data_IF_906124501827
#
_entry.id   IF_906124501827
#
_cell.length_a   1.000
_cell.length_b   1.000
_cell.length_c   1.000
_cell.angle_alpha   90.00
_cell.angle_beta   90.00
_cell.angle_gamma   90.00
#
_symmetry.space_group_name_H-M   'P 1'
#
loop_
_entity.id
_entity.type
_entity.pdbx_description
1 polymer ?
#
# COMPACT_ATOMS: atom_id res chain seq x y z
N UNK A 1 20.17 15.11 11.76
CA UNK A 1 19.59 13.88 11.14
C UNK A 1 20.59 13.37 10.78
N UNK A 2 21.00 11.62 11.29
CA UNK A 2 22.33 11.11 11.28
C UNK A 2 21.97 10.83 9.51
N UNK A 3 20.94 10.68 8.94
CA UNK A 3 20.51 10.15 7.47
C UNK A 3 21.43 11.22 6.25
N UNK A 4 21.49 12.63 6.71
CA UNK A 4 21.99 13.33 5.97
C UNK A 4 23.63 13.25 5.77
N UNK A 5 24.09 12.90 7.08
CA UNK A 5 25.64 12.39 7.23
C UNK A 5 25.78 10.68 7.20
N UNK A 6 24.88 10.17 7.28
CA UNK A 6 24.92 8.70 6.51
C UNK A 6 26.17 8.75 5.06
N UNK A 7 25.53 9.48 4.23
CA UNK A 7 26.12 8.93 2.80
C UNK A 7 27.19 10.08 2.53
N UNK A 8 27.45 10.77 3.05
CA UNK A 8 28.62 11.71 2.72
C UNK A 8 29.96 11.37 3.96
N UNK A 9 29.48 10.58 5.18
CA UNK A 9 30.47 10.29 6.09
C UNK A 9 30.02 8.56 6.64
N UNK A 10 29.87 7.61 6.04
CA UNK A 10 29.53 6.00 6.86
C UNK A 10 30.33 5.77 7.50
N UNK A 11 31.53 5.58 6.83
CA UNK A 11 32.68 4.98 7.49
C UNK A 11 32.60 5.77 9.11
N UNK A 12 32.97 6.73 9.24
CA UNK A 12 33.17 7.82 10.34
C UNK A 12 32.20 7.37 11.53
N UNK A 13 30.84 7.29 10.67
CA UNK A 13 29.72 7.01 11.74
C UNK A 13 29.60 5.90 12.05
N UNK A 14 30.34 5.06 11.07
CA UNK A 14 29.66 3.49 11.77
C UNK A 14 30.96 2.92 12.95
N UNK A 15 32.41 3.62 12.92
CA UNK A 15 33.11 3.63 13.95
C UNK A 15 32.88 3.86 14.99
N UNK A 16 31.92 5.48 14.89
CA UNK A 16 31.88 6.38 16.06
C UNK A 16 30.13 5.45 16.73
N UNK A 17 29.68 4.05 16.10
CA UNK A 17 28.83 3.42 16.84
C UNK A 17 28.98 2.71 17.83
N UNK A 18 30.29 2.36 18.17
CA UNK A 18 31.35 1.56 19.30
C UNK A 18 31.13 2.27 19.95
N UNK A 19 30.85 3.64 20.26
CA UNK A 19 30.87 5.03 21.51
C UNK A 19 29.78 5.00 22.09
N UNK A 20 28.26 3.77 21.41
CA UNK A 20 27.24 4.15 22.10
C UNK A 20 27.19 3.18 23.36
N UNK A 21 26.55 4.14 24.44
CA UNK A 21 26.70 2.92 25.88
C UNK A 21 25.60 2.01 25.65
N UNK A 22 25.65 1.03 26.69
CA UNK A 22 24.91 0.02 26.90
C UNK A 22 23.70 1.23 27.46
N UNK A 23 22.09 0.85 27.25
CA UNK A 23 21.41 1.28 27.94
C UNK A 23 20.99 2.78 27.13
N UNK A 24 21.45 3.33 25.97
CA UNK A 24 21.72 4.35 25.40
C UNK A 24 20.54 4.34 23.99
N UNK A 25 20.09 3.42 23.84
CA UNK A 25 19.08 2.93 23.18
C UNK A 25 17.66 3.93 23.92
N UNK A 26 16.08 3.90 22.94
CA UNK A 26 15.26 4.61 23.00
C UNK A 26 13.74 3.50 22.56
N UNK A 27 12.81 3.74 22.91
CA UNK A 27 11.47 3.64 22.42
C UNK A 27 10.42 3.92 21.97
N UNK A 28 9.93 3.77 20.85
CA UNK A 28 9.08 4.39 20.04
C UNK A 28 7.92 3.22 19.89
N UNK A 29 6.78 4.32 20.18
CA UNK A 29 5.07 3.53 19.80
C UNK A 29 4.34 3.96 19.28
N UNK A 30 3.93 3.18 18.28
CA UNK A 30 2.83 3.18 17.33
C UNK A 30 1.43 2.83 17.71
N UNK A 31 0.57 3.43 17.46
CA UNK A 31 -0.93 3.39 18.25
C UNK A 31 -2.03 3.63 17.05
N UNK A 32 -2.46 2.56 17.10
CA UNK A 32 -3.48 2.41 15.73
C UNK A 32 -5.53 1.93 16.34
N UNK A 33 -6.03 1.73 15.89
CA UNK A 33 -7.18 1.41 16.13
C UNK A 33 -7.87 0.24 15.10
N UNK A 34 -8.60 -0.78 15.81
CA UNK A 34 -9.27 -1.62 14.84
C UNK A 34 -10.42 -1.65 15.50
N UNK A 35 -11.33 -1.51 14.46
CA UNK A 35 -12.92 -1.21 14.48
C UNK A 35 -13.35 -2.65 14.85
N UNK A 36 -14.33 -2.55 15.62
CA UNK A 36 -14.89 -4.19 15.91
C UNK A 36 -15.62 -4.99 14.50
N UNK A 37 -16.03 -4.21 13.59
CA UNK A 37 -16.93 -4.63 13.08
C UNK A 37 -15.88 -5.74 11.92
N UNK A 38 -13.97 -5.50 12.28
CA UNK A 38 -12.79 -6.61 11.82
C UNK A 38 -13.29 -7.64 12.17
N UNK A 39 -13.78 -9.01 11.32
CA UNK A 39 -13.75 -10.28 12.14
C UNK A 39 -12.23 -10.76 12.51
N UNK A 40 -12.81 -11.69 13.06
CA UNK A 40 -11.69 -12.76 13.81
C UNK A 40 -10.52 -13.09 12.85
N UNK A 41 -11.36 -13.82 11.97
CA UNK A 41 -10.21 -14.16 11.08
C UNK A 41 -8.95 -13.25 9.98
N UNK A 42 -9.86 -12.55 9.53
CA UNK A 42 -8.89 -10.98 9.36
C UNK A 42 -8.29 -9.94 10.11
N UNK A 43 -8.68 -10.07 11.45
CA UNK A 43 -7.27 -9.52 12.36
C UNK A 43 -6.60 -10.66 13.09
N UNK A 44 -6.54 -11.93 12.47
CA UNK A 44 -5.62 -13.02 12.52
C UNK A 44 -4.53 -13.01 11.91
N UNK A 45 -5.37 -12.85 10.61
CA UNK A 45 -4.27 -12.76 9.32
C UNK A 45 -3.44 -11.71 9.35
N UNK A 46 -3.21 -10.63 10.31
CA UNK A 46 -2.52 -9.26 9.81
C UNK A 46 -1.22 -9.44 10.56
N UNK A 47 -0.33 -8.61 9.64
CA UNK A 47 1.25 -8.84 9.70
C UNK A 47 1.62 -7.20 10.56
N UNK A 48 2.85 -7.38 10.93
CA UNK A 48 3.22 -6.26 10.71
C UNK A 48 4.40 -6.15 9.74
N UNK A 49 5.09 -5.11 9.44
CA UNK A 49 6.58 -4.76 9.07
C UNK A 49 7.22 -3.54 9.68
N UNK A 50 8.50 -4.26 10.03
CA UNK A 50 9.30 -3.49 10.82
C UNK A 50 10.55 -3.06 9.68
N UNK A 51 10.75 -2.21 9.26
CA UNK A 51 12.32 -1.89 8.85
C UNK A 51 13.63 -1.86 9.58
N UNK A 52 14.19 -3.06 9.19
CA UNK A 52 15.79 -3.16 10.30
C UNK A 52 15.85 -4.29 11.39
N UNK A 53 14.97 -5.39 11.19
CA UNK A 53 14.64 -5.98 12.66
C UNK A 53 16.11 -6.39 13.35
N UNK A 54 16.86 -6.00 13.26
CA UNK A 54 18.53 -6.42 13.47
C UNK A 54 18.52 -5.70 14.58
N UNK A 55 18.02 -4.37 14.80
CA UNK A 55 18.32 -3.38 15.47
C UNK A 55 16.87 -3.29 16.88
N UNK A 56 16.08 -3.70 16.73
CA UNK A 56 14.95 -3.86 17.31
C UNK A 56 14.69 -4.78 17.85
N UNK A 57 14.07 -5.04 19.48
CA UNK A 57 13.14 -5.83 20.00
C UNK A 57 11.44 -5.43 19.35
N UNK A 58 10.43 -5.94 18.84
CA UNK A 58 9.18 -5.78 18.44
C UNK A 58 8.40 -6.25 19.64
N UNK A 59 7.49 -5.09 20.07
CA UNK A 59 6.11 -5.73 20.64
C UNK A 59 4.95 -5.20 20.17
N UNK A 60 3.90 -6.14 20.47
CA UNK A 60 2.54 -5.68 20.14
C UNK A 60 1.42 -5.71 21.51
N UNK A 61 0.99 -4.85 21.79
CA UNK A 61 0.38 -4.80 23.31
C UNK A 61 0.67 -5.60 24.23
N UNK A 62 2.67 -5.25 24.23
CA UNK A 62 3.19 -5.71 25.39
C UNK A 62 3.94 -7.08 24.87
N UNK A 63 3.58 -7.44 23.76
CA UNK A 63 3.92 -8.95 23.73
C UNK A 63 5.02 -9.16 22.54
N UNK A 64 6.27 -9.85 22.82
CA UNK A 64 7.28 -9.96 22.09
C UNK A 64 7.10 -10.49 21.52
N UNK A 65 7.50 -9.90 19.90
CA UNK A 65 7.31 -10.99 18.57
C UNK A 65 8.59 -10.84 17.47
N UNK A 66 8.28 -12.24 17.16
CA UNK A 66 9.57 -11.99 15.93
C UNK A 66 9.31 -11.83 14.27
N UNK A 67 10.03 -11.92 13.90
CA UNK A 67 9.57 -11.93 12.25
C UNK A 67 9.81 -13.35 11.94
N UNK A 68 8.72 -13.48 11.17
CA UNK A 68 8.60 -14.67 10.46
C UNK A 68 9.68 -14.87 9.05
N UNK A 69 9.97 -16.21 9.30
CA UNK A 69 11.03 -16.80 8.40
C UNK A 69 11.01 -16.34 7.28
N UNK A 70 11.86 -16.40 6.32
CA UNK A 70 11.98 -15.90 4.89
C UNK A 70 10.29 -15.22 4.48
N UNK A 71 9.79 -14.31 5.19
CA UNK A 71 8.78 -13.23 4.68
C UNK A 71 9.29 -12.18 5.14
N UNK A 72 8.74 -11.28 3.67
CA UNK A 72 8.91 -10.27 3.71
C UNK A 72 8.19 -9.49 2.58
N UNK A 73 8.04 -8.07 2.73
CA UNK A 73 6.99 -7.15 2.03
C UNK A 73 8.05 -6.02 1.42
N UNK A 74 7.50 -6.09 -0.27
CA UNK A 74 8.54 -5.22 -1.22
C UNK A 74 9.93 -5.81 -1.25
N UNK A 75 10.76 -5.69 -0.27
CA UNK A 75 12.32 -6.27 -0.42
C UNK A 75 12.80 -6.61 0.87
N UNK A 76 13.89 -7.18 1.33
CA UNK A 76 14.56 -8.32 2.45
C UNK A 76 14.44 -7.24 3.68
N UNK A 77 15.04 -5.99 3.36
CA UNK A 77 14.84 -5.06 4.58
C UNK A 77 13.51 -5.20 5.33
N UNK A 78 12.72 -5.04 4.78
CA UNK A 78 10.71 -5.11 5.50
C UNK A 78 10.54 -6.64 5.40
N UNK A 79 10.66 -7.03 7.00
CA UNK A 79 10.12 -8.60 7.39
C UNK A 79 8.99 -8.35 7.82
N UNK A 80 8.49 -9.47 7.59
CA UNK A 80 7.06 -9.71 8.35
C UNK A 80 7.01 -9.90 9.78
N UNK A 81 6.13 -9.59 10.30
CA UNK A 81 5.37 -10.05 11.74
C UNK A 81 4.44 -10.56 12.12
N UNK A 82 4.22 -11.98 12.32
CA UNK A 82 2.68 -12.35 12.77
C UNK A 82 2.54 -11.57 14.12
N UNK A 83 1.32 -10.95 13.99
CA UNK A 83 1.10 -9.82 15.12
C UNK A 83 -0.89 -10.27 15.59
N UNK A 84 -1.40 -11.05 14.50
CA UNK A 84 -3.11 -10.86 14.50
C UNK A 84 -3.43 -11.62 15.62
N UNK A 85 -2.41 -12.76 16.66
CA UNK A 85 -3.27 -13.12 17.94
C UNK A 85 -2.94 -12.13 18.97
N UNK A 86 -2.10 -11.42 19.07
CA UNK A 86 -2.09 -10.05 19.89
C UNK A 86 -3.12 -8.86 19.64
N UNK A 87 -3.80 -8.71 18.84
CA UNK A 87 -4.38 -7.40 18.11
C UNK A 87 -5.67 -7.79 19.00
N UNK A 88 -6.45 -6.75 19.31
CA UNK A 88 -8.04 -6.70 20.09
C UNK A 88 -8.81 -5.62 19.41
N UNK A 89 -10.33 -5.37 18.98
CA UNK A 89 -10.92 -4.53 18.60
C UNK A 89 -10.62 -3.18 19.77
N UNK A 90 -10.79 -1.96 18.78
CA UNK A 90 -10.18 -1.23 19.87
C UNK A 90 -8.57 -0.55 19.83
N UNK A 91 -8.26 0.14 20.40
CA UNK A 91 -6.59 0.33 20.71
C UNK A 91 -5.79 -0.51 20.46
N UNK A 92 -4.99 -0.39 19.71
CA UNK A 92 -3.23 -1.54 19.83
C UNK A 92 -2.62 -0.31 19.87
N UNK A 93 -0.90 -1.04 20.07
CA UNK A 93 0.19 -0.20 20.14
C UNK A 93 1.19 -1.39 19.86
N UNK A 94 2.11 -1.33 18.36
CA UNK A 94 2.85 -1.37 18.35
C UNK A 94 4.32 -1.06 19.05
N UNK A 95 5.02 -1.53 19.75
CA UNK A 95 6.19 -0.92 19.59
C UNK A 95 7.50 -1.51 19.57
N UNK A 96 8.30 -0.32 19.23
CA UNK A 96 10.38 -0.90 18.58
C UNK A 96 10.94 -0.33 19.80
N UNK A 97 12.14 -1.00 20.13
CA UNK A 97 13.04 -1.49 21.28
C UNK A 97 14.12 -1.24 21.22
N UNK A 98 14.98 -0.54 20.64
CA UNK A 98 16.32 -0.52 20.95
C UNK A 98 17.13 -0.15 22.35
N UNK A 99 17.77 -1.52 22.69
CA UNK A 99 18.69 -1.37 24.32
C UNK A 99 19.68 -0.71 23.98
N UNK A 100 20.31 -0.65 23.27
CA UNK A 100 21.48 0.39 22.86
C UNK A 100 21.44 1.13 21.15
N UNK A 101 21.51 2.80 21.51
CA UNK A 101 21.73 3.50 20.04
C UNK A 101 22.92 2.75 18.55
N UNK A 102 22.27 2.73 17.77
CA UNK A 102 22.82 2.02 16.40
C UNK A 102 22.93 3.33 15.73
N UNK A 103 23.71 3.51 14.78
CA UNK A 103 23.87 4.63 13.81
C UNK A 103 23.02 4.56 12.79
N UNK A 104 22.34 3.63 12.50
CA UNK A 104 21.45 3.18 11.51
C UNK A 104 19.86 3.17 12.17
N UNK A 105 19.94 3.54 13.17
CA UNK A 105 18.71 3.17 14.60
C UNK A 105 17.85 4.26 13.94
N UNK A 106 16.45 4.46 13.45
CA UNK A 106 15.72 5.86 12.57
C UNK A 106 14.36 5.66 13.34
N UNK A 107 13.59 6.41 13.25
CA UNK A 107 12.00 6.16 14.11
C UNK A 107 11.50 6.18 12.52
N UNK A 108 10.89 5.19 11.83
CA UNK A 108 10.68 5.23 10.54
C UNK A 108 9.11 4.33 10.53
N UNK A 109 8.34 4.92 9.79
CA UNK A 109 7.16 4.20 9.93
C UNK A 109 7.01 2.88 9.82
N UNK A 110 6.02 2.38 10.63
CA UNK A 110 5.79 0.44 10.31
C UNK A 110 4.26 0.18 9.82
N UNK A 111 4.42 -0.69 8.90
CA UNK A 111 2.86 -1.19 8.11
C UNK A 111 2.28 -2.21 8.59
N UNK A 112 0.58 -2.17 8.29
CA UNK A 112 0.33 -3.14 8.89
C UNK A 112 -0.14 -3.34 7.02
N UNK A 113 -0.15 -5.29 7.07
CA UNK A 113 -0.98 -5.37 6.05
C UNK A 113 -1.28 -6.85 6.67
N UNK A 114 -2.87 -7.06 5.83
CA UNK A 114 -4.00 -7.54 5.86
C UNK A 114 -5.09 -7.68 4.79
N UNK A 115 -6.09 -8.26 5.05
CA UNK A 115 -7.31 -8.10 4.48
C UNK A 115 -8.56 -7.29 5.46
N UNK A 116 -8.39 -6.31 5.06
CA UNK A 116 -9.15 -5.19 5.95
C UNK A 116 -9.13 -4.09 4.85
N UNK A 117 -10.44 -3.07 5.51
CA UNK A 117 -10.40 -1.77 4.91
C UNK A 117 -9.55 -0.82 6.03
N UNK A 118 -9.72 0.13 5.38
CA UNK A 118 -8.47 1.75 6.17
C UNK A 118 -9.92 2.49 5.66
N UNK A 119 -10.45 2.82 7.37
CA UNK A 119 -11.27 4.31 6.91
C UNK A 119 -11.31 5.68 7.94
N UNK A 120 -11.20 6.90 7.40
CA UNK A 120 -11.21 8.05 8.26
C UNK A 120 -11.72 8.35 9.00
N UNK A 121 -10.93 8.69 10.68
CA UNK A 121 -11.65 9.09 11.34
C UNK A 121 -10.76 10.42 11.82
N UNK A 122 -11.19 11.25 12.76
CA UNK A 122 -11.38 12.57 13.65
C UNK A 122 -9.39 12.20 13.76
N UNK A 123 -8.84 11.52 14.07
CA UNK A 123 -7.59 11.33 14.16
C UNK A 123 -6.26 10.19 13.11
N UNK A 124 -6.57 10.59 11.95
CA UNK A 124 -5.28 9.96 10.66
C UNK A 124 -7.07 8.86 10.88
N UNK A 125 -6.53 7.33 10.58
CA UNK A 125 -7.39 6.00 10.13
C UNK A 125 -7.22 5.29 11.30
N UNK A 126 -8.52 4.38 11.26
CA UNK A 126 -9.16 3.00 11.76
C UNK A 126 -9.19 1.97 10.52
N UNK A 127 -8.74 0.92 11.32
CA UNK A 127 -8.50 -0.45 10.17
C UNK A 127 -10.17 -1.05 10.22
N UNK A 128 -10.95 -1.60 9.53
CA UNK A 128 -11.94 -1.75 9.74
C UNK A 128 -12.61 -3.13 8.68
N UNK A 129 -13.09 -3.77 8.74
CA UNK A 129 -13.94 -5.06 7.95
C UNK A 129 -14.72 -4.24 6.91
N UNK A 130 -15.40 -4.89 5.78
CA UNK A 130 -15.95 -4.12 5.01
C UNK A 130 -15.79 -4.84 3.70
N UNK A 131 -16.99 -5.20 2.84
CA UNK A 131 -16.52 -5.30 1.60
C UNK A 131 -16.04 -3.72 0.71
N UNK A 132 -15.00 -3.82 -0.05
CA UNK A 132 -14.56 -2.94 -0.71
C UNK A 132 -15.03 -2.70 -2.09
N UNK A 133 -16.15 -1.55 -2.10
CA UNK A 133 -16.56 -1.44 -3.30
C UNK A 133 -15.37 -0.52 -4.34
N UNK A 134 -14.99 -1.92 -5.34
CA UNK A 134 -13.75 -1.74 -6.14
C UNK A 134 -14.08 -0.48 -7.23
N UNK A 135 -15.35 0.09 -7.61
CA UNK A 135 -15.25 1.11 -8.85
C UNK A 135 -15.15 2.44 -8.01
N UNK A 136 -14.68 3.47 -8.57
CA UNK A 136 -14.26 4.51 -8.15
C UNK A 136 -12.60 4.85 -7.27
N UNK A 137 -13.20 6.09 -6.55
CA UNK A 137 -11.21 5.99 -6.00
C UNK A 137 -11.15 5.02 -4.63
N UNK A 138 -9.90 4.32 -4.74
CA UNK A 138 -9.42 3.14 -4.44
C UNK A 138 -9.36 3.94 -2.65
N UNK A 139 -9.05 5.28 -1.92
CA UNK A 139 -8.72 6.35 -1.20
C UNK A 139 -10.50 6.27 -0.23
N UNK A 140 -11.79 6.05 -1.34
CA UNK A 140 -12.57 6.62 -0.67
C UNK A 140 -13.45 5.21 -0.53
N UNK A 141 -13.00 3.90 -0.97
CA UNK A 141 -13.17 2.83 -0.76
C UNK A 141 -12.29 1.78 -0.22
N UNK A 142 -11.98 2.03 1.19
CA UNK A 142 -11.50 1.76 1.75
C UNK A 142 -9.81 1.14 1.74
N UNK A 143 -9.24 1.67 0.61
CA UNK A 143 -8.07 1.35 0.26
C UNK A 143 -7.14 2.62 -0.11
N UNK A 144 -6.63 3.67 1.52
CA UNK A 144 -6.42 4.85 1.06
C UNK A 144 -5.16 4.70 0.81
N UNK A 145 -4.06 3.70 1.38
CA UNK A 145 -2.38 3.04 1.40
C UNK A 145 -2.63 2.62 0.71
N UNK A 146 -3.41 1.07 -0.35
CA UNK A 146 -3.09 0.25 -0.83
C UNK A 146 -1.88 0.76 -2.12
N UNK A 147 -1.26 0.12 -2.34
CA UNK A 147 0.04 0.07 -3.74
C UNK A 147 -0.04 -1.00 -4.48
N UNK A 148 -0.83 -2.02 -4.11
CA UNK A 148 -0.85 -3.27 -5.12
C UNK A 148 -2.01 -2.77 -6.31
N UNK A 149 -2.24 -4.37 -6.54
CA UNK A 149 -3.37 -4.56 -7.84
C UNK A 149 -4.69 -4.75 -7.35
N UNK A 150 -5.55 -3.83 -8.16
CA UNK A 150 -6.58 -4.19 -8.36
C UNK A 150 -7.71 -4.49 -9.27
N UNK A 151 -8.49 -5.79 -9.41
CA UNK A 151 -9.00 -6.16 -10.22
C UNK A 151 -10.56 -5.99 -10.52
N UNK A 152 -11.04 -5.71 -11.84
CA UNK A 152 -12.21 -5.34 -12.24
C UNK A 152 -12.49 -6.14 -13.45
N UNK A 153 -13.34 -6.91 -13.16
CA UNK A 153 -13.65 -8.18 -14.52
C UNK A 153 -15.61 -8.14 -14.76
N UNK A 154 -15.82 -8.10 -16.03
CA UNK A 154 -16.81 -7.83 -16.57
C UNK A 154 -16.93 -9.05 -17.87
N UNK A 155 -18.47 -9.47 -17.96
CA UNK A 155 -18.61 -10.75 -18.76
C UNK A 155 -19.30 -9.65 -19.98
N UNK A 156 -18.75 -10.39 -21.60
CA UNK A 156 -19.23 -9.71 -22.69
C UNK A 156 -19.58 -10.89 -23.55
N UNK A 157 -21.08 -10.85 -24.02
CA UNK A 157 -21.48 -11.92 -25.07
C UNK A 157 -21.03 -11.58 -26.91
N UNK A 158 -20.00 -12.08 -27.30
CA UNK A 158 -19.37 -11.59 -28.47
C UNK A 158 -19.98 -12.56 -29.82
N UNK A 159 -20.75 -11.61 -30.84
CA UNK A 159 -21.28 -12.13 -31.66
C UNK A 159 -20.57 -11.12 -33.17
N UNK A 160 -19.97 -12.34 -34.22
CA UNK A 160 -19.32 -11.74 -35.32
C UNK A 160 -17.85 -11.15 -35.03
N UNK A 161 -17.02 -12.06 -34.64
CA UNK A 161 -15.54 -11.44 -34.47
C UNK A 161 -15.01 -11.46 -36.32
N UNK A 162 -15.85 -12.00 -37.48
CA UNK A 162 -15.41 -11.63 -38.37
C UNK A 162 -15.52 -10.02 -38.69
N UNK A 163 -14.56 -9.63 -39.54
CA UNK A 163 -14.63 -8.16 -40.07
C UNK A 163 -14.75 -7.09 -38.55
N UNK A 164 -14.48 -6.98 -37.82
CA UNK A 164 -14.74 -7.04 -36.43
C UNK A 164 -13.02 -6.89 -35.59
N UNK A 165 -13.04 -5.45 -35.16
CA UNK A 165 -11.67 -5.33 -34.17
C UNK A 165 -12.67 -4.78 -32.80
N UNK A 166 -11.96 -5.70 -31.89
CA UNK A 166 -12.65 -5.61 -30.57
C UNK A 166 -11.32 -4.77 -29.15
N UNK A 167 -11.64 -3.39 -28.70
CA UNK A 167 -10.76 -3.07 -28.01
C UNK A 167 -11.51 -2.27 -26.72
N UNK A 168 -10.19 -2.77 -25.38
CA UNK A 168 -10.76 -2.82 -24.28
C UNK A 168 -10.28 -1.42 -24.24
N UNK A 169 -11.71 -0.29 -23.91
CA UNK A 169 -10.94 1.05 -23.63
C UNK A 169 -10.92 1.56 -21.64
N UNK A 170 -10.13 2.35 -21.27
CA UNK A 170 -10.34 2.44 -19.90
C UNK A 170 -10.79 4.36 -19.91
N UNK A 171 -12.13 4.62 -19.78
CA UNK A 171 -12.50 6.18 -20.53
C UNK A 171 -12.16 6.97 -19.21
N UNK A 172 -11.89 6.71 -18.04
CA UNK A 172 -11.91 7.28 -16.77
C UNK A 172 -10.69 6.53 -15.62
N UNK A 173 -10.20 6.55 -15.37
CA UNK A 173 -8.48 5.95 -14.71
C UNK A 173 -7.46 6.49 -13.81
N UNK A 174 -7.34 6.14 -12.91
CA UNK A 174 -6.03 6.24 -12.65
C UNK A 174 -5.19 5.41 -11.90
N UNK A 175 -3.93 5.05 -12.39
CA UNK A 175 -2.68 4.37 -11.85
C UNK A 175 -1.40 4.65 -13.08
N UNK A 176 -0.70 3.45 -12.60
CA UNK A 176 0.91 3.57 -13.17
C UNK A 176 0.02 2.39 -14.78
N UNK A 177 -0.78 1.53 -14.30
CA UNK A 177 -0.74 0.51 -15.67
C UNK A 177 -1.76 -0.42 -15.32
N UNK A 178 -2.45 -0.81 -16.20
CA UNK A 178 -3.51 -1.50 -16.00
C UNK A 178 -3.29 -3.05 -17.37
N UNK A 179 -3.14 -3.72 -16.51
CA UNK A 179 -2.72 -5.17 -17.35
C UNK A 179 -4.35 -5.71 -17.51
N UNK A 180 -4.53 -6.20 -19.14
CA UNK A 180 -5.99 -6.73 -19.49
C UNK A 180 -5.59 -8.21 -19.43
N UNK A 181 -6.62 -8.91 -18.96
CA UNK A 181 -6.95 -10.36 -19.09
C UNK A 181 -8.56 -10.86 -19.97
N UNK A 182 -8.19 -11.51 -20.95
CA UNK A 182 -9.26 -12.07 -21.35
C UNK A 182 -9.29 -13.81 -21.22
N UNK A 183 -10.39 -13.93 -20.32
CA UNK A 183 -11.02 -15.47 -19.94
C UNK A 183 -9.39 -15.92 -19.17
N UNK A 184 -9.09 -15.07 -18.40
CA UNK A 184 -7.66 -15.51 -17.48
C UNK A 184 -6.61 -15.53 -18.26
N UNK A 185 -6.20 -15.46 -19.66
CA UNK A 185 -5.41 -15.01 -20.36
C UNK A 185 -5.04 -13.37 -20.77
N UNK A 186 -3.26 -13.90 -20.49
CA UNK A 186 -3.42 -11.89 -20.48
C UNK A 186 -3.26 -11.70 -21.90
N UNK A 187 -3.86 -10.30 -22.11
CA UNK A 187 -4.20 -9.90 -23.87
C UNK A 187 -3.12 -8.60 -23.81
N UNK A 188 -2.35 -8.22 -22.65
CA UNK A 188 -2.04 -6.63 -23.18
C UNK A 188 -1.81 -5.73 -22.04
N UNK A 189 -1.16 -4.75 -21.64
CA UNK A 189 -1.19 -3.80 -21.20
C UNK A 189 -2.02 -2.55 -21.97
N UNK A 190 -2.29 -1.59 -20.49
CA UNK A 190 -2.56 0.07 -21.11
C UNK A 190 -1.94 0.83 -20.02
N UNK A 191 -1.12 1.43 -20.51
CA UNK A 191 0.01 2.60 -19.73
C UNK A 191 0.00 3.64 -20.23
N UNK A 192 -0.15 4.42 -21.66
CA UNK A 192 -0.89 5.67 -22.03
C UNK A 192 -1.88 5.71 -22.94
N UNK A 193 -2.07 6.76 -23.50
CA UNK A 193 -2.90 7.10 -24.38
C UNK A 193 -2.74 6.73 -25.68
N UNK A 194 -3.88 6.39 -26.26
CA UNK A 194 -5.30 6.74 -26.19
C UNK A 194 -5.99 5.96 -25.21
N UNK A 195 -5.41 4.94 -24.08
CA UNK A 195 -5.86 3.93 -22.89
C UNK A 195 -6.92 2.89 -23.46
N UNK A 196 -6.20 2.56 -25.03
CA UNK A 196 -6.73 1.56 -25.41
C UNK A 196 -5.91 0.07 -25.89
N UNK A 197 -6.44 -0.86 -25.69
CA UNK A 197 -6.11 -2.30 -25.94
C UNK A 197 -6.75 -3.40 -26.96
N UNK A 198 -5.95 -3.18 -28.10
CA UNK A 198 -6.84 -4.47 -29.27
C UNK A 198 -6.89 -5.68 -28.77
N UNK A 199 -8.04 -6.24 -28.32
CA UNK A 199 -8.18 -8.16 -27.77
C UNK A 199 -8.72 -8.81 -28.73
N UNK A 200 -8.73 -8.31 -30.13
CA UNK A 200 -9.76 -9.52 -30.82
C UNK A 200 -9.05 -10.34 -31.07
N UNK A 201 -7.76 -10.86 -31.37
CA UNK A 201 -7.40 -11.85 -30.92
C UNK A 201 -7.44 -12.74 -30.13
N UNK A 202 -7.58 -12.31 -28.66
CA UNK A 202 -7.68 -12.98 -27.41
C UNK A 202 -9.38 -13.59 -27.16
N UNK A 203 -10.50 -12.83 -27.93
CA UNK A 203 -11.91 -13.42 -27.88
C UNK A 203 -11.91 -14.26 -28.47
N UNK A 204 -13.33 -14.94 -27.93
CA UNK A 204 -13.84 -16.02 -28.64
C UNK A 204 -15.49 -15.77 -28.75
N UNK A 205 -15.98 -16.68 -29.97
CA UNK A 205 -17.57 -16.22 -29.78
C UNK A 205 -18.50 -16.50 -28.43
N UNK A 206 -19.24 -15.72 -28.26
CA UNK A 206 -20.34 -16.23 -27.25
C UNK A 206 -19.57 -15.62 -25.52
N UNK A 207 -19.79 -16.18 -24.89
CA UNK A 207 -19.34 -15.47 -23.65
C UNK A 207 -17.69 -15.47 -23.27
N UNK A 208 -17.38 -14.06 -22.99
CA UNK A 208 -15.90 -14.38 -22.37
C UNK A 208 -16.19 -12.79 -21.01
N UNK A 209 -14.95 -13.42 -20.32
CA UNK A 209 -14.51 -12.48 -19.01
C UNK A 209 -13.45 -11.93 -19.24
N UNK A 210 -13.96 -10.21 -19.52
CA UNK A 210 -12.48 -9.02 -19.29
C UNK A 210 -12.16 -8.85 -18.20
N UNK A 211 -10.75 -8.55 -17.56
CA UNK A 211 -10.45 -8.48 -16.58
C UNK A 211 -9.37 -7.19 -16.86
N UNK A 212 -9.83 -6.03 -16.33
CA UNK A 212 -8.40 -4.71 -16.14
C UNK A 212 -7.88 -5.07 -14.75
N UNK A 213 -6.57 -5.47 -14.68
CA UNK A 213 -6.01 -5.37 -13.26
C UNK A 213 -5.08 -3.79 -13.16
N UNK A 214 -5.75 -2.70 -12.54
CA UNK A 214 -5.20 -1.60 -12.09
C UNK A 214 -4.15 -1.83 -11.05
N UNK A 215 -2.95 -1.11 -11.63
CA UNK A 215 -1.62 -0.69 -10.59
C UNK A 215 -1.46 0.53 -10.04
N UNK A 216 -1.50 0.56 -8.56
CA UNK A 216 -1.82 1.95 -8.28
C UNK A 216 -0.31 2.00 -7.85
N UNK A 217 0.40 3.28 -6.74
CA UNK A 217 1.96 3.72 -7.13
C UNK A 217 2.19 3.50 -5.24
N UNK A 218 3.80 3.63 -5.19
CA UNK A 218 3.94 3.57 -3.70
C UNK A 218 3.67 4.68 -2.81
N UNK A 219 3.38 6.05 -3.59
CA UNK A 219 2.94 7.64 -2.64
C UNK A 219 1.71 7.31 -1.65
N UNK A 220 0.38 6.74 -2.06
CA UNK A 220 0.56 6.69 -0.83
C UNK A 220 0.74 5.94 0.81
N UNK A 221 1.70 5.06 0.45
CA UNK A 221 1.78 3.76 0.81
C UNK A 221 3.11 4.58 2.30
N UNK A 222 3.69 5.00 1.33
CA UNK A 222 5.22 5.77 1.94
C UNK A 222 4.91 7.33 1.96
N UNK A 223 4.06 7.46 1.83
CA UNK A 223 3.51 9.19 2.04
C UNK A 223 4.51 10.13 0.86
N UNK A 224 4.61 11.44 1.57
CA UNK A 224 4.72 12.03 2.29
C UNK A 224 2.71 12.82 1.87
N UNK A 225 2.23 13.07 3.26
CA UNK A 225 0.36 13.24 3.31
C UNK A 225 0.02 14.14 3.95
N UNK A 226 1.21 15.62 4.27
CA UNK A 226 0.59 16.61 5.01
C UNK A 226 0.75 18.10 4.40
N UNK A 227 1.45 18.23 3.11
CA UNK A 227 1.50 19.16 2.26
C UNK A 227 0.70 18.70 0.98
N UNK A 228 -0.11 20.02 0.67
CA UNK A 228 -0.68 19.60 -1.18
C UNK A 228 -0.67 20.81 -1.07
N UNK A 229 0.92 20.49 -1.84
CA UNK A 229 1.67 21.71 -2.76
C UNK A 229 1.70 21.11 -4.25
N UNK A 230 1.70 21.81 -4.81
CA UNK A 230 1.17 21.70 -6.77
C UNK A 230 3.22 21.39 -7.01
N UNK A 231 3.91 21.44 -5.97
CA UNK A 231 5.33 21.05 -5.93
C UNK A 231 5.33 19.19 -5.99
N UNK A 232 5.58 18.42 -6.81
CA UNK A 232 5.63 16.77 -6.65
C UNK A 232 6.95 16.43 -6.40
N UNK A 233 7.98 17.28 -6.02
CA UNK A 233 9.07 17.15 -5.60
C UNK A 233 9.08 16.90 -3.56
N UNK A 234 8.83 15.40 -3.50
CA UNK A 234 9.27 14.99 -2.51
C UNK A 234 10.82 14.86 -2.06
N UNK A 235 11.10 15.38 -0.98
CA UNK A 235 12.55 14.76 -0.62
C UNK A 235 12.42 14.64 0.59
N UNK A 236 14.05 14.17 1.26
CA UNK A 236 14.37 13.69 2.61
C UNK A 236 13.63 14.75 4.27
N UNK A 237 13.50 16.17 3.32
CA UNK A 237 13.02 17.36 4.04
C UNK A 237 11.72 17.65 4.04
N UNK A 238 11.15 16.96 3.04
CA UNK A 238 9.55 17.01 3.26
C UNK A 238 8.85 16.65 4.24
N UNK A 239 9.45 15.72 5.47
CA UNK A 239 9.27 15.04 6.40
C UNK A 239 9.50 15.42 7.75
N UNK A 240 10.08 17.02 7.42
CA UNK A 240 10.52 17.75 8.29
C UNK A 240 9.15 18.65 9.07
N UNK A 241 8.00 18.59 8.23
CA UNK A 241 6.75 19.17 8.20
C UNK A 241 5.84 18.43 9.19
N UNK A 242 5.88 18.35 10.24
CA UNK A 242 4.72 17.31 10.93
C UNK A 242 3.62 18.11 11.17
N UNK A 243 2.56 17.78 11.25
CA UNK A 243 1.64 18.92 11.90
C UNK A 243 1.33 18.91 13.01
N UNK A 244 1.35 20.22 13.71
CA UNK A 244 1.47 20.55 14.87
C UNK A 244 0.19 19.33 16.00
N UNK A 245 -0.44 18.50 15.44
CA UNK A 245 -1.78 17.85 16.03
C UNK A 245 -2.20 16.63 14.91
N UNK A 246 -2.40 15.66 15.06
CA UNK A 246 -3.02 14.36 14.47
C UNK A 246 -4.28 15.14 13.56
N UNK A 247 -3.80 15.41 11.89
CA UNK A 247 -5.08 15.33 11.46
C UNK A 247 -6.28 14.55 11.33
N UNK A 248 -7.34 14.90 10.92
CA UNK A 248 -8.54 13.90 10.40
C UNK A 248 -7.93 12.80 9.04
N UNK A 249 -8.16 11.76 9.05
CA UNK A 249 -8.28 11.55 7.94
C UNK A 249 -7.94 11.91 6.39
N UNK A 250 -9.33 12.71 6.69
CA UNK A 250 -9.88 13.04 5.38
C UNK A 250 -9.00 14.37 4.77
N UNK A 251 -7.90 15.34 5.71
CA UNK A 251 -7.05 16.42 5.41
C UNK A 251 -5.79 15.47 5.05
N UNK A 252 -5.33 14.13 4.56
CA UNK A 252 -4.30 13.59 4.30
C UNK A 252 -4.65 13.86 2.44
N UNK A 253 -3.09 14.69 2.18
CA UNK A 253 -3.31 14.16 0.68
C UNK A 253 -2.78 12.69 0.18
N UNK A 254 -3.85 11.80 -0.31
CA UNK A 254 -3.81 11.54 -1.02
C UNK A 254 -3.97 10.79 -2.57
N UNK A 255 -3.46 10.18 -3.30
CA UNK A 255 -3.68 10.15 -4.45
C UNK A 255 -5.07 9.49 -5.08
N UNK A 256 -5.39 9.42 -5.92
CA UNK A 256 -6.67 8.48 -6.26
C UNK A 256 -5.99 7.58 -7.35
N UNK A 257 -6.03 6.15 -6.56
CA UNK A 257 -6.32 5.45 -7.81
C UNK A 257 -7.17 4.71 -8.16
N UNK A 258 -7.65 3.71 -8.75
CA UNK A 258 -8.94 3.05 -9.78
C UNK A 258 -9.30 3.15 -10.80
N UNK A 259 -10.35 2.02 -10.89
CA UNK A 259 -11.30 2.51 -12.10
C UNK A 259 -12.52 3.68 -11.87
N UNK A 260 -12.44 4.98 -11.75
CA UNK A 260 -13.82 5.65 -11.57
C UNK A 260 -15.13 5.75 -12.60
N UNK A 261 -14.89 4.60 -13.78
CA UNK A 261 -15.87 4.15 -14.80
C UNK A 261 -15.57 3.08 -14.74
N UNK A 262 -16.58 1.95 -15.33
CA UNK A 262 -16.29 0.61 -15.92
C UNK A 262 -15.52 0.71 -17.10
N UNK A 263 -14.83 -0.07 -17.15
CA UNK A 263 -13.94 -0.05 -18.75
C UNK A 263 -15.13 -0.46 -19.75
N UNK A 264 -14.55 0.25 -21.03
CA UNK A 264 -15.53 -0.24 -22.02
C UNK A 264 -15.03 -1.66 -23.09
N UNK A 265 -15.81 -2.16 -23.93
CA UNK A 265 -15.44 -2.98 -24.77
C UNK A 265 -16.06 -2.23 -25.94
N UNK A 266 -15.40 -1.84 -26.80
CA UNK A 266 -15.56 -1.13 -27.68
C UNK A 266 -15.03 -2.17 -29.31
N UNK A 267 -16.45 -1.96 -30.25
CA UNK A 267 -16.03 -2.89 -31.41
C UNK A 267 -16.17 -2.21 -32.57
N UNK A 268 -15.46 -1.98 -33.73
CA UNK A 268 -15.06 -1.27 -34.62
C UNK A 268 -14.80 -2.25 -35.98
N UNK A 269 -15.38 -1.59 -37.47
CA UNK A 269 -15.54 -2.74 -38.37
C UNK A 269 -14.72 -2.49 -38.84
N UNK A 270 -13.82 -3.40 -39.68
CA UNK A 270 -12.55 -3.42 -40.26
C UNK A 270 -12.50 -2.83 -41.38
#
# INVERSE_FOLDING_TARGET
>A
NPWQHKIQYKKTWLEMDTLFKDNSGFEASYHFNINPNLDATAMQSIRAVVERPELWKVFINGNEVSKTEGSFWIEKSFPQFSVGEFLKPGKNTLTIKALRMHILAEVMPVYLLGDFSVVPNDKGFEIAGGNIDTLGSWKENGLPFYSQKVAYSQNFNISGLENMAYKVKLPNWKGTVAEVFVNGQPAGLIAWQPNELDITSSLKEGENEITAKVTGSLKNTFGFFYQNNDNWIFGPHSWNYAPEKAPSGSEYFLMEYGLMEPFELVAVKL
#
